data_IF_564208267734
#
_entry.id   IF_564208267734
#
_cell.length_a   1.000
_cell.length_b   1.000
_cell.length_c   1.000
_cell.angle_alpha   90.00
_cell.angle_beta   90.00
_cell.angle_gamma   90.00
#
_symmetry.space_group_name_H-M   'P 1'
#
loop_
_entity.id
_entity.type
_entity.pdbx_description
1 polymer ?
#
# COMPACT_ATOMS: atom_id res chain seq x y z
N UNK A 1 -13.76 6.29 -4.69
CA UNK A 1 -14.47 5.99 -3.51
C UNK A 1 -15.36 4.80 -3.11
N UNK A 2 -16.22 4.58 -1.67
CA UNK A 2 -16.69 3.63 -1.18
C UNK A 2 -17.82 3.72 -2.11
N UNK A 3 -18.42 2.04 -2.57
CA UNK A 3 -19.99 2.20 -2.70
C UNK A 3 -20.61 2.82 -4.08
N UNK A 4 -19.61 2.79 -4.85
CA UNK A 4 -19.55 3.97 -6.15
C UNK A 4 -20.03 2.75 -6.93
N UNK A 5 -20.13 1.36 -7.51
CA UNK A 5 -20.52 0.47 -8.34
C UNK A 5 -20.46 -1.06 -7.70
N UNK A 6 -21.30 -1.97 -8.19
CA UNK A 6 -21.60 -3.30 -7.58
C UNK A 6 -20.55 -4.41 -8.04
N UNK A 7 -18.82 -3.46 -8.60
CA UNK A 7 -17.99 -4.60 -8.70
C UNK A 7 -16.86 -4.89 -7.85
N UNK A 8 -16.83 -5.90 -6.94
CA UNK A 8 -15.96 -6.20 -5.84
C UNK A 8 -14.61 -6.20 -6.70
N UNK A 9 -13.34 -5.87 -6.15
CA UNK A 9 -12.43 -5.73 -6.75
C UNK A 9 -11.34 -6.64 -6.20
N UNK A 10 -11.60 -6.72 -4.95
CA UNK A 10 -10.84 -7.33 -3.90
C UNK A 10 -11.61 -8.07 -2.65
N UNK A 11 -10.59 -9.17 -2.36
CA UNK A 11 -11.49 -9.75 -0.83
C UNK A 11 -11.15 -8.54 0.73
N UNK A 12 -12.63 -8.49 1.10
CA UNK A 12 -12.62 -7.21 1.70
C UNK A 12 -13.28 -6.01 1.61
N UNK A 13 -12.95 -5.84 0.01
CA UNK A 13 -14.42 -4.76 -0.42
C UNK A 13 -15.39 -4.45 0.73
N UNK A 14 -15.61 -3.06 1.27
CA UNK A 14 -16.96 -2.57 1.84
C UNK A 14 -17.80 -2.56 1.14
N UNK A 15 -18.67 -3.29 0.74
CA UNK A 15 -20.28 -3.62 -0.04
C UNK A 15 -21.62 -2.84 0.99
N UNK A 16 -21.41 -3.12 2.36
CA UNK A 16 -22.45 -2.28 3.24
C UNK A 16 -22.12 -1.26 4.31
N UNK A 17 -22.81 -0.91 5.02
CA UNK A 17 -22.55 -0.66 6.38
C UNK A 17 -23.52 -0.32 7.25
N UNK A 18 -23.71 -1.40 7.91
CA UNK A 18 -24.72 -1.00 9.57
C UNK A 18 -24.38 -0.35 10.06
N UNK A 19 -25.76 0.83 10.49
CA UNK A 19 -25.76 1.20 11.72
C UNK A 19 -27.05 0.84 12.73
N UNK A 20 -26.62 0.61 13.62
CA UNK A 20 -27.16 0.58 15.01
C UNK A 20 -27.22 1.42 16.32
N UNK A 21 -28.08 1.21 17.47
CA UNK A 21 -27.35 1.83 18.81
C UNK A 21 -26.57 1.42 19.68
N UNK A 22 -26.03 0.29 19.63
CA UNK A 22 -25.09 -0.68 20.15
C UNK A 22 -24.23 -1.45 19.05
N UNK A 23 -23.30 -1.65 19.36
CA UNK A 23 -21.85 -2.75 18.22
C UNK A 23 -22.44 -4.00 18.45
N UNK A 24 -23.04 -4.61 19.30
CA UNK A 24 -23.75 -5.82 19.17
C UNK A 24 -24.81 -5.80 18.49
N UNK A 25 -25.68 -5.41 18.21
CA UNK A 25 -26.64 -4.77 16.94
C UNK A 25 -26.36 -4.92 15.32
N UNK A 26 -25.18 -3.95 15.80
CA UNK A 26 -24.55 -3.78 14.22
C UNK A 26 -23.85 -4.80 13.47
N UNK A 27 -23.02 -5.67 14.73
CA UNK A 27 -22.47 -6.88 14.60
C UNK A 27 -23.03 -8.07 14.05
N UNK A 28 -24.16 -7.97 14.53
CA UNK A 28 -25.42 -9.19 14.35
C UNK A 28 -26.28 -8.98 13.30
N UNK A 29 -26.61 -7.79 13.17
CA UNK A 29 -27.41 -7.40 12.04
C UNK A 29 -26.21 -6.99 10.52
N UNK A 30 -25.06 -6.91 10.89
CA UNK A 30 -24.40 -7.64 9.54
C UNK A 30 -23.87 -8.77 9.00
N UNK A 31 -23.72 -9.58 10.45
CA UNK A 31 -24.00 -10.97 9.81
C UNK A 31 -25.07 -11.38 9.34
N UNK A 32 -26.00 -11.02 9.18
CA UNK A 32 -27.37 -11.25 8.84
C UNK A 32 -27.58 -10.93 7.46
N UNK A 33 -26.78 -10.13 6.89
CA UNK A 33 -26.96 -9.46 5.59
C UNK A 33 -26.27 -10.94 4.66
N UNK A 34 -27.53 -11.01 3.47
CA UNK A 34 -27.05 -11.84 2.68
C UNK A 34 -26.90 -11.51 1.22
N UNK A 35 -25.82 -11.25 0.53
CA UNK A 35 -25.19 -11.06 -0.44
C UNK A 35 -24.69 -11.70 -1.15
N UNK A 36 -25.54 -11.52 -2.64
CA UNK A 36 -25.38 -12.80 -4.04
C UNK A 36 -23.81 -12.10 -4.90
N UNK A 37 -22.85 -13.15 -5.26
CA UNK A 37 -22.11 -12.37 -6.37
C UNK A 37 -22.05 -13.33 -7.60
N UNK A 38 -21.96 -12.57 -8.84
CA UNK A 38 -21.67 -13.09 -9.43
C UNK A 38 -20.44 -13.51 -9.76
N UNK A 39 -19.19 -14.43 -9.76
CA UNK A 39 -18.13 -14.93 -9.01
C UNK A 39 -17.75 -15.39 -10.86
N UNK A 40 -16.20 -14.63 -10.71
CA UNK A 40 -15.31 -14.46 -11.47
C UNK A 40 -13.89 -15.42 -11.14
N UNK A 41 -12.84 -15.86 -11.80
CA UNK A 41 -11.70 -16.05 -10.82
C UNK A 41 -10.95 -14.58 -10.97
N UNK A 42 -10.22 -14.74 -9.42
CA UNK A 42 -9.77 -13.61 -9.29
C UNK A 42 -8.08 -13.79 -9.53
N UNK A 43 -7.47 -12.64 -10.28
CA UNK A 43 -5.82 -13.16 -9.88
C UNK A 43 -5.12 -12.22 -9.06
N UNK A 44 -5.00 -12.78 -7.83
CA UNK A 44 -4.11 -13.12 -6.89
C UNK A 44 -2.57 -13.50 -6.73
N UNK A 45 -1.97 -14.02 -7.89
CA UNK A 45 -0.70 -14.59 -7.58
C UNK A 45 0.23 -13.83 -8.46
N UNK A 46 0.99 -13.10 -8.39
CA UNK A 46 1.98 -12.37 -9.45
C UNK A 46 2.39 -13.20 -10.14
N UNK A 47 2.43 -14.54 -9.77
CA UNK A 47 3.18 -15.67 -10.88
C UNK A 47 2.27 -16.19 -11.58
N UNK A 48 1.08 -15.95 -11.48
CA UNK A 48 0.02 -16.12 -12.97
C UNK A 48 0.38 -16.03 -13.86
N UNK A 49 0.15 -16.96 -14.68
CA UNK A 49 0.12 -16.59 -16.61
C UNK A 49 0.12 -15.13 -17.07
N UNK A 50 -1.07 -15.10 -16.27
CA UNK A 50 -2.39 -14.04 -16.68
C UNK A 50 -1.87 -12.31 -15.96
N UNK A 51 -0.81 -12.44 -15.10
CA UNK A 51 -0.31 -11.84 -14.41
C UNK A 51 1.05 -10.85 -15.12
N UNK A 52 0.39 -9.49 -15.83
CA UNK A 52 1.13 -8.71 -16.21
C UNK A 52 2.24 -7.85 -15.39
N UNK A 53 3.22 -7.31 -16.36
CA UNK A 53 4.30 -6.52 -15.34
C UNK A 53 4.34 -5.36 -16.24
N UNK A 54 4.06 -4.01 -15.43
CA UNK A 54 3.85 -2.73 -15.84
C UNK A 54 4.76 -1.89 -15.77
N UNK A 55 5.08 -0.79 -16.16
CA UNK A 55 6.15 0.31 -16.13
C UNK A 55 5.09 1.31 -15.17
N UNK A 56 5.31 1.75 -13.52
CA UNK A 56 4.75 2.26 -13.13
C UNK A 56 4.37 3.87 -13.59
N UNK A 57 2.97 4.63 -13.62
CA UNK A 57 2.65 5.56 -14.32
C UNK A 57 3.49 7.16 -14.01
N UNK A 58 4.39 7.16 -12.88
CA UNK A 58 5.01 8.04 -12.15
C UNK A 58 6.44 8.02 -12.98
N UNK A 59 6.46 7.49 -13.83
CA UNK A 59 8.09 7.54 -14.76
C UNK A 59 9.32 7.63 -13.87
N UNK A 60 9.75 6.67 -13.04
CA UNK A 60 10.91 7.19 -12.13
C UNK A 60 11.36 5.69 -12.20
N UNK A 61 10.85 4.45 -12.81
CA UNK A 61 11.64 3.41 -12.67
C UNK A 61 12.73 3.18 -13.28
N UNK A 62 13.08 2.93 -14.19
CA UNK A 62 14.59 2.43 -14.69
C UNK A 62 15.70 3.90 -14.57
N UNK A 63 16.80 2.98 -14.40
CA UNK A 63 18.38 3.76 -13.73
C UNK A 63 19.26 3.09 -14.96
N UNK A 64 20.37 3.88 -15.26
CA UNK A 64 21.42 3.12 -15.91
C UNK A 64 22.91 4.44 -15.06
N UNK A 65 23.95 3.75 -15.36
CA UNK A 65 24.79 4.22 -14.99
C UNK A 65 25.82 3.05 -15.61
N UNK A 66 26.86 3.90 -16.80
CA UNK A 66 28.00 2.96 -17.66
C UNK A 66 27.26 1.83 -18.18
N UNK A 67 27.85 0.56 -17.85
CA UNK A 67 28.01 -0.55 -18.93
C UNK A 67 27.82 -1.97 -17.35
N UNK A 68 26.61 -2.49 -17.12
CA UNK A 68 26.66 -2.92 -15.93
C UNK A 68 26.36 -4.62 -16.66
N UNK A 69 25.66 -4.83 -17.65
CA UNK A 69 25.96 -6.05 -18.35
C UNK A 69 27.05 -6.64 -18.76
N UNK A 70 27.95 -5.50 -19.42
CA UNK A 70 29.62 -5.79 -19.79
C UNK A 70 30.20 -6.11 -18.43
N UNK A 71 30.27 -5.40 -17.18
CA UNK A 71 30.72 -5.25 -16.06
C UNK A 71 30.52 -6.48 -15.19
N UNK A 72 29.57 -7.09 -15.23
CA UNK A 72 28.70 -7.88 -15.00
C UNK A 72 29.54 -9.66 -15.18
N UNK A 73 30.22 -9.54 -16.65
CA UNK A 73 30.38 -10.24 -17.54
C UNK A 73 31.96 -10.40 -17.24
N UNK A 74 32.43 -9.66 -17.16
CA UNK A 74 34.02 -9.39 -17.04
C UNK A 74 34.15 -9.78 -15.61
N UNK A 75 33.57 -9.68 -14.72
CA UNK A 75 33.60 -9.44 -13.01
C UNK A 75 34.62 -11.04 -12.72
N UNK A 76 35.11 -10.67 -11.92
CA UNK A 76 36.34 -11.45 -11.17
C UNK A 76 34.60 -12.80 -10.44
N UNK A 77 34.47 -11.81 -9.70
CA UNK A 77 33.69 -12.70 -8.09
C UNK A 77 31.94 -12.00 -9.11
N UNK A 78 31.53 -13.15 -8.78
CA UNK A 78 29.84 -12.61 -9.16
C UNK A 78 28.97 -13.39 -8.38
N UNK A 79 27.69 -13.15 -8.30
CA UNK A 79 26.24 -13.27 -7.64
C UNK A 79 25.39 -12.74 -8.46
N UNK A 80 24.43 -13.66 -8.75
CA UNK A 80 23.16 -13.37 -9.72
C UNK A 80 21.73 -14.55 -8.64
N UNK A 81 20.86 -13.44 -8.16
CA UNK A 81 19.76 -14.39 -7.27
C UNK A 81 18.52 -13.36 -7.06
N UNK A 82 17.76 -14.38 -6.87
CA UNK A 82 16.58 -13.69 -6.49
C UNK A 82 15.99 -13.94 -5.47
N UNK A 83 15.94 -12.79 -5.20
CA UNK A 83 15.05 -12.21 -3.21
C UNK A 83 13.80 -11.58 -3.35
N UNK A 84 12.86 -12.52 -1.88
CA UNK A 84 11.45 -12.21 -2.43
C UNK A 84 11.08 -11.55 -0.71
N UNK A 85 10.48 -10.80 -0.71
CA UNK A 85 9.46 -10.37 0.68
C UNK A 85 8.09 -10.70 0.76
N UNK A 86 7.53 -11.16 1.36
CA UNK A 86 5.91 -11.45 1.67
C UNK A 86 5.44 -10.12 1.83
N UNK A 87 3.87 -10.16 1.75
CA UNK A 87 3.43 -8.87 2.10
C UNK A 87 3.38 -8.66 3.92
N UNK A 88 3.61 -7.73 4.60
CA UNK A 88 3.86 -7.40 5.91
C UNK A 88 2.91 -6.46 5.97
N UNK A 89 2.00 -6.90 6.54
CA UNK A 89 0.87 -5.61 7.78
C UNK A 89 1.00 -4.94 8.96
N UNK A 90 1.05 -3.60 9.15
CA UNK A 90 1.70 -2.71 9.95
C UNK A 90 1.72 -2.79 11.07
N UNK A 91 0.36 -3.61 11.66
CA UNK A 91 -0.13 -4.00 13.25
C UNK A 91 -0.36 -3.14 14.18
N UNK A 92 -0.72 -1.90 13.50
CA UNK A 92 -0.35 -1.10 14.93
C UNK A 92 -1.72 -1.76 16.15
N UNK A 93 -1.22 -1.14 17.74
CA UNK A 93 -1.97 -1.66 18.47
C UNK A 93 -3.28 -0.78 18.65
N UNK A 94 -3.30 0.08 18.06
CA UNK A 94 -4.72 0.68 17.68
C UNK A 94 -5.42 0.63 16.92
N UNK A 95 -6.71 -0.48 16.52
CA UNK A 95 -6.95 -0.11 15.02
C UNK A 95 -7.22 1.10 14.40
N UNK A 96 -7.50 1.33 13.08
CA UNK A 96 -8.36 2.44 12.28
C UNK A 96 -9.32 2.69 12.99
N UNK A 97 -10.10 3.83 13.37
CA UNK A 97 -11.14 4.20 14.08
C UNK A 97 -11.74 5.45 13.61
N UNK A 98 -12.85 5.98 13.17
CA UNK A 98 -13.51 7.26 12.70
C UNK A 98 -14.62 7.17 13.82
N UNK A 99 -14.91 8.62 14.22
CA UNK A 99 -15.98 9.13 14.57
C UNK A 99 -16.37 10.61 14.14
N UNK A 100 -17.28 10.22 13.46
CA UNK A 100 -18.17 11.99 12.72
C UNK A 100 -19.49 12.33 12.88
N UNK A 101 -19.22 13.60 13.04
CA UNK A 101 -20.17 14.33 13.54
C UNK A 101 -20.83 15.28 12.80
N UNK A 102 -21.84 15.97 12.44
CA UNK A 102 -22.51 16.84 11.72
C UNK A 102 -23.31 18.23 12.17
N UNK A 103 -22.46 18.98 11.75
CA UNK A 103 -23.45 20.31 12.68
C UNK A 103 -24.15 21.51 11.28
N UNK A 104 -25.02 21.25 10.80
CA UNK A 104 -25.76 21.73 9.77
C UNK A 104 -24.93 20.87 8.83
N UNK A 105 -24.23 21.88 7.76
CA UNK A 105 -23.45 21.51 6.91
C UNK A 105 -21.72 21.53 7.15
N UNK A 106 -21.54 21.74 8.22
CA UNK A 106 -20.28 21.45 9.06
C UNK A 106 -19.40 19.83 9.67
N UNK A 107 -18.67 18.93 8.72
CA UNK A 107 -18.34 17.91 9.48
C UNK A 107 -17.31 17.92 10.36
N UNK A 108 -17.39 17.45 11.23
CA UNK A 108 -16.34 16.82 12.19
C UNK A 108 -15.88 15.48 12.43
N UNK A 109 -15.01 15.32 12.36
CA UNK A 109 -14.12 13.74 11.79
C UNK A 109 -13.07 13.71 13.28
N UNK A 110 -13.27 12.85 13.95
CA UNK A 110 -12.27 12.33 15.13
C UNK A 110 -11.86 10.80 14.14
N UNK A 111 -10.12 10.72 13.52
CA UNK A 111 -10.10 9.98 12.71
C UNK A 111 -8.31 9.14 13.26
N UNK A 112 -8.37 8.76 13.08
CA UNK A 112 -7.16 7.99 13.10
C UNK A 112 -5.78 7.97 12.32
N UNK A 113 -5.29 9.51 11.61
CA UNK A 113 -4.79 9.42 10.71
C UNK A 113 -3.56 10.33 11.14
N UNK A 114 -2.25 9.85 10.36
CA UNK A 114 -1.02 11.01 9.71
C UNK A 114 -1.49 11.58 8.39
N UNK A 115 -2.57 12.13 8.17
CA UNK A 115 -2.42 12.48 7.04
C UNK A 115 -3.82 13.83 7.41
N UNK A 116 -3.61 13.75 8.48
CA UNK A 116 -4.88 15.26 8.58
C UNK A 116 -5.51 16.09 7.44
N UNK A 117 -4.47 17.23 6.99
CA UNK A 117 -4.71 17.92 6.51
C UNK A 117 -5.21 17.40 4.84
N UNK A 118 -4.59 16.47 4.27
CA UNK A 118 -5.12 15.73 3.23
C UNK A 118 -6.33 15.08 3.51
N UNK A 119 -6.76 14.14 4.28
CA UNK A 119 -7.47 13.44 4.67
C UNK A 119 -8.86 14.77 4.81
N UNK A 120 -8.85 15.87 5.60
CA UNK A 120 -10.17 17.01 5.21
C UNK A 120 -9.86 17.22 4.00
N UNK A 121 -9.01 17.59 3.12
CA UNK A 121 -8.99 17.95 1.91
C UNK A 121 -10.14 17.05 1.15
N UNK A 122 -9.63 15.46 1.19
CA UNK A 122 -9.98 14.36 0.01
C UNK A 122 -11.63 14.15 0.83
N UNK A 123 -12.10 14.10 1.80
CA UNK A 123 -13.65 14.40 2.91
C UNK A 123 -14.12 15.13 2.00
N UNK A 124 -13.41 16.43 1.69
CA UNK A 124 -14.17 18.01 1.67
C UNK A 124 -14.34 17.80 0.43
N UNK A 125 -13.58 16.93 -0.96
CA UNK A 125 -14.29 16.75 -2.15
C UNK A 125 -15.31 15.58 -2.56
N UNK A 126 -15.00 14.26 -1.77
CA UNK A 126 -16.33 13.46 -1.39
C UNK A 126 -17.58 14.28 -1.39
N UNK A 127 -17.39 15.28 -0.50
CA UNK A 127 -19.21 15.67 0.24
C UNK A 127 -19.21 16.86 -1.17
N UNK A 128 -18.62 17.21 -1.94
CA UNK A 128 -18.36 18.80 -2.32
C UNK A 128 -18.65 19.78 -1.42
N UNK A 129 -18.18 19.89 -0.36
CA UNK A 129 -18.02 20.88 0.83
C UNK A 129 -16.70 21.93 0.36
N UNK A 130 -16.86 22.99 0.82
CA UNK A 130 -15.94 24.13 1.28
C UNK A 130 -14.59 23.02 2.22
N UNK A 131 -13.62 23.54 1.76
CA UNK A 131 -12.51 22.61 2.71
C UNK A 131 -12.43 23.05 4.17
N UNK A 132 -12.76 24.24 4.21
CA UNK A 132 -13.15 24.83 6.08
C UNK A 132 -14.29 24.11 6.73
N UNK A 133 -15.84 24.01 6.34
CA UNK A 133 -16.28 22.96 6.28
C UNK A 133 -15.82 21.95 7.20
N UNK A 134 -14.73 20.96 6.82
CA UNK A 134 -14.87 19.49 7.22
C UNK A 134 -13.22 20.16 8.10
N UNK A 135 -13.42 19.46 9.75
CA UNK A 135 -12.41 19.59 10.61
C UNK A 135 -12.31 18.42 11.03
N UNK A 136 -10.49 18.07 11.08
CA UNK A 136 -10.14 16.25 11.30
C UNK A 136 -9.40 16.62 12.49
N UNK A 137 -9.57 15.86 13.63
CA UNK A 137 -8.94 15.37 14.96
C UNK A 137 -8.42 14.51 14.71
N UNK A 138 -7.18 14.44 15.48
CA UNK A 138 -6.11 13.20 15.89
C UNK A 138 -5.09 13.67 16.80
N UNK A 139 -5.30 13.68 18.00
CA UNK A 139 -4.35 14.27 19.11
C UNK A 139 -3.44 13.39 19.47
N UNK A 140 -4.04 12.05 19.31
CA UNK A 140 -3.27 11.15 19.84
C UNK A 140 -3.48 10.21 18.74
N UNK A 141 -2.18 8.94 18.59
CA UNK A 141 -2.78 8.16 18.01
C UNK A 141 -1.59 6.85 18.11
N UNK A 142 -2.19 5.79 18.48
CA UNK A 142 -1.70 4.03 19.34
C UNK A 142 -0.81 3.12 18.09
N UNK A 143 0.28 4.32 17.57
CA UNK A 143 0.81 3.23 16.50
C UNK A 143 0.28 3.82 14.92
N UNK A 144 1.21 3.31 13.76
CA UNK A 144 0.35 3.70 12.49
C UNK A 144 1.35 3.18 11.41
N UNK A 145 2.67 3.23 11.50
CA UNK A 145 3.97 2.79 10.68
C UNK A 145 3.93 2.97 9.09
N UNK A 146 2.63 3.96 8.80
CA UNK A 146 2.48 3.97 7.48
C UNK A 146 1.30 3.85 6.97
N UNK A 147 0.78 2.69 7.84
CA UNK A 147 -0.94 2.72 7.59
C UNK A 147 -1.75 3.41 7.72
N UNK A 148 -1.90 4.96 8.40
CA UNK A 148 -2.25 6.14 8.33
C UNK A 148 -2.03 7.41 7.26
N UNK A 149 -1.49 7.01 6.30
CA UNK A 149 -0.62 8.23 5.47
C UNK A 149 -1.84 8.09 4.18
N UNK A 150 -3.51 7.43 4.31
CA UNK A 150 -4.34 7.85 3.53
C UNK A 150 -5.58 7.61 4.26
N UNK A 151 -6.29 8.45 3.62
CA UNK A 151 -8.28 8.33 3.59
C UNK A 151 -8.68 6.99 3.61
N UNK A 152 -8.67 6.04 4.51
CA UNK A 152 -9.63 4.70 3.91
C UNK A 152 -11.16 4.86 4.23
N UNK A 153 -11.35 3.56 3.25
CA UNK A 153 -13.37 3.86 2.83
C UNK A 153 -14.22 3.87 4.25
N UNK A 154 -13.47 3.53 5.57
CA UNK A 154 -13.95 3.71 6.55
C UNK A 154 -13.91 4.97 7.34
N UNK A 155 -13.35 6.08 6.86
CA UNK A 155 -13.77 7.65 7.12
C UNK A 155 -14.73 7.94 6.51
N UNK A 156 -15.28 7.85 4.80
CA UNK A 156 -15.90 8.07 4.56
C UNK A 156 -17.42 7.43 4.76
N UNK A 157 -17.63 6.27 4.90
CA UNK A 157 -18.65 5.53 5.50
C UNK A 157 -18.86 5.72 6.74
N UNK A 158 -17.99 5.69 7.60
CA UNK A 158 -18.49 6.79 8.88
C UNK A 158 -19.29 8.11 8.98
N UNK A 159 -18.56 9.09 7.95
CA UNK A 159 -19.24 10.53 7.79
C UNK A 159 -20.82 10.29 6.85
N UNK A 160 -20.58 9.25 5.72
CA UNK A 160 -21.94 9.12 5.14
C UNK A 160 -23.33 8.53 6.22
N UNK A 161 -22.86 7.32 7.01
CA UNK A 161 -23.71 6.90 8.41
C UNK A 161 -24.04 8.27 9.11
N UNK A 162 -23.00 8.92 9.40
CA UNK A 162 -23.39 10.32 10.36
C UNK A 162 -24.60 11.13 10.33
N UNK A 163 -24.25 11.50 8.26
CA UNK A 163 -25.18 12.40 7.81
C UNK A 163 -26.52 11.71 7.97
N UNK A 164 -26.62 10.47 7.53
CA UNK A 164 -27.76 9.54 7.26
C UNK A 164 -28.70 9.60 8.76
N UNK A 165 -28.23 9.23 9.31
CA UNK A 165 -28.73 9.22 10.87
C UNK A 165 -29.54 10.45 11.38
N UNK A 166 -28.57 11.07 11.28
CA UNK A 166 -28.91 13.03 12.10
C UNK A 166 -28.27 12.63 13.43
N UNK A 167 -27.09 11.80 13.77
CA UNK A 167 -26.54 11.33 14.81
C UNK A 167 -24.77 11.16 15.05
N UNK A 168 -23.93 11.41 15.79
CA UNK A 168 -22.93 10.85 15.62
C UNK A 168 -22.43 9.90 15.77
N UNK A 169 -21.73 9.05 14.56
CA UNK A 169 -21.64 7.65 13.75
C UNK A 169 -20.17 7.80 14.55
N UNK A 170 -19.59 6.24 15.24
CA UNK A 170 -18.35 5.74 15.50
C UNK A 170 -17.97 4.27 15.05
N UNK A 171 -17.30 4.30 13.90
CA UNK A 171 -16.53 3.47 13.36
C UNK A 171 -15.54 2.92 13.91
N UNK A 172 -15.26 1.40 14.29
CA UNK A 172 -13.66 0.77 14.71
C UNK A 172 -14.01 -0.26 14.14
N UNK A 173 -12.93 -0.76 13.18
CA UNK A 173 -12.05 -1.28 12.02
C UNK A 173 -11.76 -2.59 13.38
N UNK A 174 -12.34 -3.97 12.98
CA UNK A 174 -12.19 -5.16 13.70
C UNK A 174 -10.45 -5.47 13.40
N UNK A 175 -9.33 -6.30 14.38
CA UNK A 175 -8.45 -6.60 13.76
C UNK A 175 -8.23 -7.39 12.90
N UNK A 176 -9.16 -8.30 12.49
CA UNK A 176 -9.03 -8.96 11.38
C UNK A 176 -9.48 -7.92 10.20
N UNK A 177 -10.29 -7.11 9.74
CA UNK A 177 -10.45 -6.16 9.60
C UNK A 177 -9.48 -5.53 8.92
N UNK A 178 -8.27 -5.01 9.79
CA UNK A 178 -7.28 -4.34 9.10
C UNK A 178 -6.64 -5.23 8.15
N UNK A 179 -6.21 -6.54 8.05
CA UNK A 179 -5.25 -7.15 7.51
C UNK A 179 -6.14 -7.17 6.00
N UNK A 180 -7.15 -6.64 5.49
CA UNK A 180 -7.54 -6.41 4.04
C UNK A 180 -8.43 -5.31 3.70
N UNK A 181 -8.06 -3.98 4.75
CA UNK A 181 -9.10 -2.60 4.45
C UNK A 181 -8.36 -1.57 4.45
N UNK A 182 -6.73 -1.86 4.67
CA UNK A 182 -5.93 -0.56 5.14
C UNK A 182 -4.49 -1.11 4.69
N UNK A 183 -4.45 -1.28 3.62
CA UNK A 183 -3.06 -1.75 2.97
C UNK A 183 -2.26 -2.50 3.86
N UNK A 184 -1.12 -3.14 2.72
CA UNK A 184 0.21 -4.09 3.39
C UNK A 184 1.83 -2.96 2.80
N UNK A 185 2.82 -3.67 2.82
CA UNK A 185 4.05 -3.62 2.15
C UNK A 185 3.73 -4.77 1.14
N UNK A 186 3.96 -4.05 0.24
CA UNK A 186 3.68 -4.93 -0.81
C UNK A 186 4.81 -6.35 -0.94
N UNK A 187 4.06 -7.12 -1.70
CA UNK A 187 4.87 -8.49 -1.94
C UNK A 187 6.09 -8.21 -2.51
N UNK A 188 7.50 -8.63 -2.64
CA UNK A 188 8.10 -8.10 -3.61
C UNK A 188 8.79 -9.26 -3.98
N UNK A 189 9.30 -9.46 -5.36
CA UNK A 189 10.53 -10.12 -5.63
C UNK A 189 11.27 -9.11 -7.03
N UNK A 190 12.89 -9.86 -6.41
CA UNK A 190 13.50 -8.75 -6.66
C UNK A 190 15.06 -9.57 -7.42
N UNK A 191 15.36 -9.18 -8.41
CA UNK A 191 16.34 -10.17 -9.18
C UNK A 191 17.49 -9.41 -8.49
N UNK A 192 18.77 -9.60 -8.24
CA UNK A 192 20.10 -8.25 -7.86
C UNK A 192 21.48 -9.51 -8.58
N UNK A 193 21.83 -8.93 -9.41
CA UNK A 193 23.42 -9.66 -9.73
C UNK A 193 24.66 -8.23 -9.54
N UNK A 194 25.72 -8.67 -8.79
CA UNK A 194 26.39 -8.30 -7.97
C UNK A 194 27.39 -8.88 -8.69
N UNK A 195 29.08 -8.22 -9.07
CA UNK A 195 30.11 -8.35 -9.41
C UNK A 195 31.56 -7.72 -8.82
N UNK A 196 32.02 -7.91 -8.60
CA UNK A 196 33.46 -7.40 -7.95
C UNK A 196 34.61 -8.01 -8.96
N UNK A 197 35.79 -7.05 -9.21
CA UNK A 197 36.83 -7.62 -9.51
C UNK A 197 37.81 -7.97 -8.43
N UNK A 198 38.92 -8.35 -8.78
CA UNK A 198 39.60 -9.41 -8.23
C UNK A 198 40.14 -8.71 -6.90
N UNK A 199 40.03 -7.25 -6.75
CA UNK A 199 40.86 -6.92 -5.31
C UNK A 199 39.42 -6.90 -4.85
N UNK A 200 38.25 -6.98 -4.82
CA UNK A 200 37.20 -7.22 -4.25
C UNK A 200 36.19 -5.37 -4.36
N UNK A 201 36.55 -4.52 -5.22
CA UNK A 201 35.56 -3.61 -5.22
C UNK A 201 34.59 -3.86 -6.80
N UNK A 202 33.21 -3.54 -5.96
CA UNK A 202 32.32 -3.57 -7.22
C UNK A 202 32.57 -2.90 -8.91
N UNK A 203 32.08 -3.78 -9.57
CA UNK A 203 32.62 -3.52 -11.09
C UNK A 203 31.32 -3.06 -11.71
N UNK A 204 30.08 -3.95 -11.20
CA UNK A 204 28.74 -4.21 -11.74
C UNK A 204 27.76 -4.10 -10.91
N UNK A 205 26.64 -3.88 -11.01
CA UNK A 205 25.02 -3.80 -10.30
C UNK A 205 23.82 -3.65 -11.20
N UNK A 206 23.39 -5.03 -11.08
CA UNK A 206 21.95 -5.34 -11.52
C UNK A 206 20.61 -5.50 -10.41
N UNK A 207 20.04 -4.43 -10.72
CA UNK A 207 18.67 -4.54 -9.94
C UNK A 207 17.23 -4.46 -10.46
N UNK A 208 17.05 -5.76 -10.28
CA UNK A 208 15.61 -5.69 -11.32
C UNK A 208 14.46 -6.16 -10.26
N UNK A 209 13.38 -5.59 -9.75
CA UNK A 209 12.19 -5.52 -8.75
C UNK A 209 11.17 -5.72 -9.68
N UNK A 210 10.16 -6.15 -9.15
CA UNK A 210 8.70 -6.55 -9.28
C UNK A 210 7.95 -6.40 -7.96
N UNK A 211 6.98 -5.07 -7.79
CA UNK A 211 6.19 -4.88 -6.87
C UNK A 211 4.78 -5.29 -6.95
N UNK A 212 4.06 -5.76 -6.03
CA UNK A 212 2.71 -5.55 -6.31
C UNK A 212 1.63 -4.40 -5.89
N UNK A 213 0.54 -4.11 -6.64
CA UNK A 213 0.19 -3.36 -7.09
C UNK A 213 -1.71 -4.20 -7.18
N UNK A 214 -2.73 -3.00 -6.72
CA UNK A 214 -4.43 -3.34 -7.34
C UNK A 214 -4.30 -3.04 -8.31
N UNK A 215 -5.44 -3.92 -9.32
CA UNK A 215 -5.71 -3.60 -10.66
C UNK A 215 -6.34 -2.23 -10.96
N UNK A 216 -7.04 -1.74 -9.78
CA UNK A 216 -7.92 -0.56 -9.50
C UNK A 216 -7.06 0.62 -9.39
N UNK A 217 -6.14 0.82 -8.79
CA UNK A 217 -5.23 1.65 -8.07
C UNK A 217 -3.73 1.57 -8.10
N UNK A 218 -3.00 2.08 -9.19
CA UNK A 218 -1.44 1.89 -8.85
C UNK A 218 -0.74 2.31 -7.14
N UNK A 219 -0.03 1.63 -6.94
CA UNK A 219 0.71 1.79 -5.81
C UNK A 219 2.50 1.36 -6.31
N UNK A 220 3.26 2.70 -6.01
CA UNK A 220 4.41 2.27 -6.40
C UNK A 220 5.75 2.51 -4.97
N UNK A 221 6.42 1.83 -4.33
CA UNK A 221 7.59 2.14 -3.52
C UNK A 221 8.93 2.62 -4.05
N UNK A 222 9.55 3.02 -3.25
CA UNK A 222 10.98 3.26 -3.92
C UNK A 222 12.43 1.65 -3.87
N UNK A 223 11.62 0.60 -4.35
CA UNK A 223 12.17 -0.33 -4.15
C UNK A 223 13.38 -0.34 -4.57
N UNK A 224 14.06 -0.13 -5.78
CA UNK A 224 14.96 -0.27 -6.26
C UNK A 224 16.11 1.21 -6.46
N UNK A 225 15.73 2.26 -5.51
CA UNK A 225 16.39 3.73 -5.85
C UNK A 225 18.23 3.43 -4.71
N UNK A 226 17.80 2.34 -3.91
CA UNK A 226 18.92 2.29 -2.83
C UNK A 226 20.11 1.89 -3.82
N UNK A 227 20.39 1.20 -4.37
CA UNK A 227 21.03 0.79 -5.29
C UNK A 227 21.76 1.83 -6.23
N UNK A 228 21.18 2.85 -6.33
CA UNK A 228 21.53 4.18 -6.86
C UNK A 228 22.77 4.65 -6.21
N UNK A 229 23.22 4.67 -5.18
CA UNK A 229 23.66 5.51 -4.21
C UNK A 229 23.79 4.86 -2.68
N UNK A 230 23.69 3.48 -2.08
CA UNK A 230 24.40 3.11 -1.35
C UNK A 230 25.95 2.42 -1.45
N UNK A 231 26.20 1.95 -3.10
CA UNK A 231 27.67 1.27 -3.00
C UNK A 231 27.82 2.25 -3.79
N UNK A 232 29.79 2.70 -4.12
CA UNK A 232 30.31 3.32 -5.00
C UNK A 232 30.21 1.90 -5.58
N UNK A 233 29.56 2.14 -7.11
CA UNK A 233 29.83 1.31 -8.37
C UNK A 233 29.70 1.82 -9.58
N UNK A 234 30.73 1.84 -10.74
CA UNK A 234 30.56 2.48 -11.53
C UNK A 234 29.76 2.06 -12.54
N UNK A 235 29.19 1.11 -12.44
CA UNK A 235 28.28 0.52 -13.67
C UNK A 235 27.00 0.22 -12.90
N UNK A 236 26.36 0.38 -13.04
CA UNK A 236 24.66 -0.32 -12.83
C UNK A 236 23.02 0.16 -13.66
N UNK A 237 22.75 -1.12 -13.63
CA UNK A 237 21.42 -0.92 -13.96
C UNK A 237 20.30 -1.49 -13.14
N UNK A 238 19.06 0.03 -12.90
CA UNK A 238 18.01 -0.62 -11.98
C UNK A 238 16.57 -0.45 -12.80
N UNK A 239 15.70 -1.51 -12.88
CA UNK A 239 14.51 -1.57 -13.16
C UNK A 239 13.05 -1.93 -12.03
N UNK A 240 12.26 -1.40 -11.95
CA UNK A 240 11.54 -1.81 -11.28
C UNK A 240 10.01 -1.64 -12.42
N UNK A 241 9.05 -2.83 -11.89
CA UNK A 241 7.80 -3.03 -12.57
C UNK A 241 6.99 -3.05 -11.16
N UNK A 242 5.72 -3.11 -11.76
CA UNK A 242 4.16 -3.66 -11.22
C UNK A 242 3.41 -4.47 -11.73
N UNK A 243 2.88 -5.21 -10.53
CA UNK A 243 2.28 -6.35 -11.42
C UNK A 243 0.70 -6.24 -10.64
N UNK A 244 -0.09 -5.74 -11.38
CA UNK A 244 -1.39 -5.45 -11.21
C UNK A 244 -2.17 -6.82 -10.83
N UNK A 245 -2.60 -7.18 -9.37
CA UNK A 245 -4.01 -7.54 -9.45
C UNK A 245 -4.98 -7.47 -8.71
N UNK A 246 -5.64 -8.32 -8.44
CA UNK A 246 -7.55 -8.34 -7.65
C UNK A 246 -7.24 -8.62 -6.27
N UNK A 247 -6.65 -7.15 -5.89
CA UNK A 247 -5.92 -7.43 -4.17
C UNK A 247 -6.09 -6.14 -3.57
N UNK A 248 -6.65 -5.65 -2.49
CA UNK A 248 -6.36 -4.56 -1.66
C UNK A 248 -5.43 -3.52 -1.90
N UNK A 249 -5.01 -2.45 -2.79
CA UNK A 249 -4.26 -1.31 -2.79
C UNK A 249 -3.17 -1.37 -1.36
N UNK A 250 -1.67 -1.75 -1.59
CA UNK A 250 -0.75 -1.36 -0.95
C UNK A 250 -0.84 -0.18 -0.08
N UNK A 251 0.05 -0.50 0.85
CA UNK A 251 0.14 0.85 1.41
C UNK A 251 2.26 1.66 2.11
N UNK A 252 1.98 2.73 2.19
CA UNK A 252 3.63 3.07 2.70
C UNK A 252 3.64 2.30 4.19
N UNK A 253 4.47 1.43 4.25
CA UNK A 253 5.13 0.94 5.82
C UNK A 253 6.30 1.39 5.65
N UNK A 254 6.77 1.66 7.21
CA UNK A 254 7.98 2.49 7.91
C UNK A 254 9.19 1.66 6.79
N UNK A 255 9.81 2.60 6.32
CA UNK A 255 11.01 2.23 5.05
C UNK A 255 10.20 1.85 3.53
N UNK A 256 9.56 2.93 3.18
CA UNK A 256 8.74 2.42 2.08
C UNK A 256 10.15 2.35 0.75
N UNK A 257 9.84 0.78 0.26
CA UNK A 257 10.70 0.74 -0.55
C UNK A 257 12.09 1.31 -0.61
N UNK A 258 13.05 1.42 0.35
CA UNK A 258 13.88 1.19 0.82
C UNK A 258 14.74 0.16 1.76
N UNK A 259 13.45 0.02 2.57
CA UNK A 259 13.87 -1.73 3.43
C UNK A 259 14.11 -2.87 2.83
N UNK A 260 12.14 -2.49 1.85
CA UNK A 260 12.54 -3.86 0.82
C UNK A 260 13.67 -4.28 0.02
N UNK A 261 14.33 -2.88 -0.80
CA UNK A 261 15.30 -2.99 -1.49
C UNK A 261 16.44 -3.51 -0.67
N UNK A 262 17.10 -2.65 0.23
CA UNK A 262 18.28 -2.98 1.09
C UNK A 262 18.68 -3.87 1.51
N UNK A 263 17.36 -4.94 1.81
CA UNK A 263 17.11 -6.84 2.29
C UNK A 263 17.71 -7.07 0.69
N UNK A 264 17.54 -7.00 -0.52
CA UNK A 264 17.84 -7.98 -1.20
C UNK A 264 19.07 -7.32 -2.24
N UNK A 265 19.55 -6.05 -1.78
CA UNK A 265 21.20 -5.58 -2.13
C UNK A 265 22.00 -6.24 -1.33
N UNK A 266 21.53 -5.72 0.05
CA UNK A 266 22.47 -6.60 0.99
C UNK A 266 22.74 -8.47 1.25
N UNK A 267 21.80 -8.81 0.97
CA UNK A 267 21.76 -10.64 0.79
C UNK A 267 22.69 -10.79 -0.12
N UNK A 268 22.81 -10.17 -1.11
CA UNK A 268 24.00 -10.21 -2.58
C UNK A 268 24.93 -9.82 -2.36
N UNK A 269 25.15 -8.81 -1.48
CA UNK A 269 26.49 -8.07 -1.22
C UNK A 269 27.13 -9.32 -0.12
N UNK A 270 26.53 -9.53 1.09
CA UNK A 270 26.84 -10.81 1.99
C UNK A 270 27.05 -12.02 0.84
N UNK A 271 26.86 -12.76 0.51
CA UNK A 271 26.52 -13.34 -0.68
C UNK A 271 27.58 -13.68 -1.51
N UNK A 272 28.15 -12.29 -2.16
CA UNK A 272 29.41 -12.20 -3.03
C UNK A 272 30.96 -12.30 -2.84
#
# INVERSE_FOLDING_TARGET
HVLQDEIVRFYGQPVAVVVADTLDDAEHAAAALRIQYDSSRPLVDPTDQLAERIAPSAGRADRSRGDADRALTEAAYKIDAVYEIARENHNPMEPHATIAAWEGERLILWSKTQYIANERAEIAAVFGLPVESVQVNCPFIGGAFGTSLRTWPHVTLTALAARHVRRPVKLVLTRKQMFFTTGHRPRTQQRVAVGANSEGKLAGILHEGVGETSRYEQFEEALTAVTEYMYSCPNLRTQYRLSPLDTGTPNHMRGPGEASGIFALESAMDEL
#
